data_IF_841828885437
#
_entry.id   IF_841828885437
#
_cell.length_a   1.000
_cell.length_b   1.000
_cell.length_c   1.000
_cell.angle_alpha   90.00
_cell.angle_beta   90.00
_cell.angle_gamma   90.00
#
_symmetry.space_group_name_H-M   'P 1'
#
loop_
_entity.id
_entity.type
_entity.pdbx_description
1 polymer ?
#
# COMPACT_ATOMS: atom_id res chain seq x y z
N UNK A 1 5.20 0.03 -14.28
CA UNK A 1 6.15 -0.80 -13.63
C UNK A 1 7.13 -0.53 -14.08
N UNK A 2 8.37 -0.40 -14.00
CA UNK A 2 9.65 -0.77 -15.20
C UNK A 2 10.58 -1.52 -14.96
N UNK A 3 9.58 -3.00 -14.01
CA UNK A 3 9.97 -4.24 -14.29
C UNK A 3 8.75 -4.88 -14.52
N UNK A 4 9.01 -5.93 -15.48
CA UNK A 4 8.04 -6.90 -15.77
C UNK A 4 7.05 -7.41 -14.85
N UNK A 5 5.58 -7.97 -15.20
CA UNK A 5 5.25 -8.21 -14.46
C UNK A 5 5.81 -9.84 -14.11
N UNK A 6 5.54 -9.85 -12.46
CA UNK A 6 6.47 -11.29 -12.38
C UNK A 6 5.29 -12.46 -12.52
N UNK A 7 5.64 -13.55 -12.91
CA UNK A 7 5.44 -14.54 -12.71
C UNK A 7 6.13 -15.77 -12.34
N UNK A 8 5.19 -16.99 -11.83
CA UNK A 8 6.01 -18.05 -11.26
C UNK A 8 6.95 -18.46 -12.05
N UNK A 9 6.50 -18.57 -13.60
CA UNK A 9 7.39 -19.64 -14.19
C UNK A 9 8.65 -18.22 -14.50
N UNK A 10 8.41 -17.16 -14.37
CA UNK A 10 9.63 -16.34 -14.88
C UNK A 10 10.53 -16.27 -13.97
N UNK A 11 9.92 -16.44 -12.56
CA UNK A 11 11.00 -16.25 -11.15
C UNK A 11 10.36 -16.95 -10.17
N UNK A 12 10.84 -18.54 -10.04
CA UNK A 12 9.69 -19.19 -9.18
C UNK A 12 10.13 -18.70 -7.88
N UNK A 13 8.76 -18.65 -6.72
CA UNK A 13 8.79 -18.24 -5.13
C UNK A 13 8.29 -19.44 -4.53
N UNK A 14 8.71 -19.69 -3.50
CA UNK A 14 7.97 -20.81 -2.75
C UNK A 14 6.85 -20.57 -2.36
N UNK A 15 5.77 -21.59 -2.63
CA UNK A 15 4.37 -21.77 -2.68
C UNK A 15 3.80 -21.81 -1.58
N UNK A 16 4.45 -21.61 -0.33
CA UNK A 16 4.07 -21.13 0.84
C UNK A 16 3.91 -19.47 0.97
N UNK A 17 4.66 -18.68 0.68
CA UNK A 17 4.75 -17.47 0.32
C UNK A 17 3.56 -17.04 -0.56
N UNK A 18 3.38 -17.41 -1.59
CA UNK A 18 2.47 -16.87 -2.60
C UNK A 18 1.23 -16.99 -1.97
N UNK A 19 1.05 -18.23 -1.58
CA UNK A 19 -0.35 -18.67 -0.76
C UNK A 19 -0.86 -17.40 0.05
N UNK A 20 0.41 -17.10 0.79
CA UNK A 20 0.40 -16.32 1.83
C UNK A 20 0.01 -15.22 1.93
N UNK A 21 0.18 -14.86 0.61
CA UNK A 21 0.32 -13.40 0.12
C UNK A 21 -1.38 -13.10 -0.52
N UNK A 22 -1.63 -14.39 -1.18
CA UNK A 22 -3.35 -14.41 -2.01
C UNK A 22 -3.95 -14.20 -1.01
N UNK A 23 -3.75 -15.12 0.35
CA UNK A 23 -5.56 -15.08 1.25
C UNK A 23 -5.05 -13.79 1.92
N UNK A 24 -3.88 -12.93 2.57
CA UNK A 24 -3.96 -11.43 2.79
C UNK A 24 -5.00 -11.01 1.91
N UNK A 25 -4.74 -11.29 0.56
CA UNK A 25 -5.40 -10.29 -0.51
C UNK A 25 -6.68 -10.70 -1.14
N UNK A 26 -7.39 -11.36 -0.60
CA UNK A 26 -8.62 -12.06 -1.04
C UNK A 26 -8.60 -12.93 -2.06
N UNK A 27 -7.51 -13.65 -2.20
CA UNK A 27 -7.24 -14.60 -3.91
C UNK A 27 -6.57 -14.17 -5.47
N UNK A 28 -6.33 -12.35 -4.74
CA UNK A 28 -5.93 -11.51 -6.34
C UNK A 28 -4.30 -11.10 -5.49
N UNK A 29 -3.17 -11.23 -6.41
CA UNK A 29 -2.38 -10.14 -6.18
C UNK A 29 -2.27 -8.82 -6.68
N UNK A 30 -2.04 -8.01 -6.16
CA UNK A 30 -1.78 -6.38 -6.34
C UNK A 30 -0.50 -6.46 -7.56
N UNK A 31 -0.45 -5.30 -8.20
CA UNK A 31 0.68 -4.50 -9.03
C UNK A 31 2.09 -5.01 -7.68
N UNK A 32 1.75 -4.22 -6.46
CA UNK A 32 2.70 -4.43 -5.86
C UNK A 32 3.30 -5.48 -5.33
N UNK A 33 2.51 -6.55 -5.06
CA UNK A 33 2.70 -7.71 -4.36
C UNK A 33 3.19 -8.76 -5.52
N UNK A 34 3.21 -8.70 -6.72
CA UNK A 34 3.45 -8.68 -8.27
C UNK A 34 5.63 -8.31 -8.32
N UNK A 35 5.14 -7.37 -7.94
CA UNK A 35 6.67 -6.30 -7.60
C UNK A 35 7.89 -7.08 -6.81
N UNK A 36 7.20 -7.10 -5.26
CA UNK A 36 7.93 -7.93 -4.68
C UNK A 36 8.15 -8.94 -4.88
N UNK A 37 7.25 -10.26 -5.59
CA UNK A 37 7.87 -11.15 -5.69
C UNK A 37 9.40 -11.22 -6.49
N UNK A 38 9.71 -10.33 -7.38
CA UNK A 38 10.83 -10.43 -7.62
C UNK A 38 12.17 -10.64 -6.64
N UNK A 39 11.86 -10.31 -5.52
CA UNK A 39 12.51 -10.92 -4.11
C UNK A 39 11.89 -11.49 -3.08
N UNK A 40 12.47 -12.58 -2.87
CA UNK A 40 11.36 -13.19 -1.97
C UNK A 40 12.20 -13.14 -0.54
N UNK A 41 12.84 -12.61 -0.06
CA UNK A 41 13.33 -12.26 1.71
C UNK A 41 12.34 -10.83 1.80
N UNK A 42 12.12 -10.27 0.56
CA UNK A 42 11.22 -8.91 0.24
C UNK A 42 10.00 -9.09 0.90
N UNK A 43 9.23 -9.89 -0.45
CA UNK A 43 8.13 -10.72 -0.31
C UNK A 43 7.84 -11.16 1.14
N UNK A 44 8.63 -11.91 1.61
CA UNK A 44 8.50 -12.27 2.77
C UNK A 44 8.20 -11.37 3.87
N UNK A 45 9.22 -10.55 4.04
CA UNK A 45 9.11 -9.84 5.34
C UNK A 45 8.34 -8.48 4.98
N UNK A 46 7.26 -8.21 4.02
CA UNK A 46 6.62 -7.41 3.12
C UNK A 46 5.42 -7.73 3.97
N UNK A 47 5.16 -8.70 3.94
CA UNK A 47 4.10 -9.88 4.15
C UNK A 47 3.30 -9.98 5.74
N UNK A 48 4.64 -9.66 6.47
CA UNK A 48 4.35 -9.77 7.64
C UNK A 48 4.68 -8.18 8.31
N UNK A 49 5.00 -7.25 8.33
CA UNK A 49 5.41 -6.14 8.64
C UNK A 49 4.61 -5.36 8.12
N UNK A 50 3.47 -5.54 7.03
CA UNK A 50 3.04 -4.46 6.36
C UNK A 50 1.28 -4.79 7.09
N UNK A 51 0.97 -6.02 7.22
CA UNK A 51 0.24 -6.53 7.95
C UNK A 51 0.17 -6.53 9.25
N UNK A 52 1.25 -6.45 9.83
CA UNK A 52 1.22 -5.56 11.60
C UNK A 52 0.76 -3.95 11.39
N UNK A 53 1.65 -3.34 10.41
CA UNK A 53 1.08 -1.80 10.84
C UNK A 53 0.18 -1.67 10.02
N UNK A 54 -0.76 -1.91 9.06
CA UNK A 54 -2.11 -2.05 8.46
C UNK A 54 -3.18 -2.40 9.54
N UNK A 55 -2.98 -3.25 10.30
CA UNK A 55 -4.30 -3.71 10.89
C UNK A 55 -3.82 -4.23 12.84
N UNK A 56 -2.65 -3.86 13.15
CA UNK A 56 -1.97 -4.18 14.20
C UNK A 56 -2.08 -2.97 15.42
N UNK A 57 -1.77 -1.78 14.24
CA UNK A 57 -1.78 -0.78 15.51
C UNK A 57 -2.85 -0.26 16.10
N UNK A 58 -3.16 0.06 17.36
CA UNK A 58 -4.18 0.96 17.98
C UNK A 58 -5.38 1.87 17.10
N UNK A 59 -4.25 2.95 16.33
CA UNK A 59 -4.88 4.09 15.59
C UNK A 59 -6.04 3.65 14.52
N UNK A 60 -6.87 4.48 14.70
CA UNK A 60 -8.13 3.60 13.97
C UNK A 60 -7.74 4.32 12.45
N UNK A 61 -9.15 3.47 11.77
CA UNK A 61 -8.31 3.17 10.12
C UNK A 61 -8.42 4.82 9.32
N UNK A 62 -9.16 5.44 9.48
CA UNK A 62 -9.35 6.92 9.12
C UNK A 62 -7.94 7.39 9.08
N UNK A 63 -6.89 7.23 10.58
CA UNK A 63 -5.79 8.29 10.83
C UNK A 63 -4.61 7.56 10.21
N UNK A 64 -4.75 6.25 9.82
CA UNK A 64 -4.16 5.50 9.23
C UNK A 64 -3.71 5.78 7.72
N UNK A 65 -5.11 5.76 7.28
CA UNK A 65 -5.18 6.04 5.59
C UNK A 65 -4.73 7.50 5.38
N UNK A 66 -4.48 8.64 6.25
CA UNK A 66 -4.89 10.22 6.24
C UNK A 66 -3.39 9.98 6.31
N UNK A 67 -2.97 9.45 6.84
CA UNK A 67 -0.57 9.73 7.51
C UNK A 67 -0.82 8.92 6.09
N UNK A 68 -1.08 7.63 5.49
CA UNK A 68 -0.49 7.26 3.93
C UNK A 68 -0.45 8.37 3.11
N UNK A 69 -1.94 8.83 2.91
CA UNK A 69 -1.93 9.71 1.82
C UNK A 69 -1.64 11.09 1.77
N UNK A 70 -1.37 11.13 3.38
CA UNK A 70 -0.03 12.50 3.51
C UNK A 70 1.75 12.24 3.24
N UNK A 71 2.07 11.29 3.73
CA UNK A 71 2.89 10.70 3.12
C UNK A 71 3.33 10.55 1.28
N UNK A 72 2.35 10.07 1.27
CA UNK A 72 2.05 9.71 -0.74
C UNK A 72 2.36 11.36 -1.25
N UNK A 73 1.85 12.16 -1.17
CA UNK A 73 1.64 13.27 -1.45
C UNK A 73 2.96 14.06 -1.21
N UNK A 74 3.64 14.33 0.19
CA UNK A 74 5.05 14.73 0.20
C UNK A 74 6.11 13.90 -0.62
N UNK A 75 5.68 12.73 -0.46
CA UNK A 75 7.37 12.33 -1.10
C UNK A 75 6.84 11.82 -3.12
N UNK A 76 5.85 12.41 -3.73
CA UNK A 76 5.42 11.97 -5.06
C UNK A 76 5.06 10.86 -4.76
N UNK A 77 4.07 9.77 -4.28
CA UNK A 77 4.55 8.85 -4.39
C UNK A 77 2.65 8.50 -4.99
N UNK A 78 2.20 9.36 -6.27
CA UNK A 78 1.11 9.27 -6.56
C UNK A 78 0.40 7.65 -7.30
N UNK A 79 0.67 6.87 -6.88
CA UNK A 79 0.58 4.89 -6.96
C UNK A 79 -0.67 5.18 -5.56
N UNK A 80 0.44 5.41 -4.69
CA UNK A 80 -0.26 5.21 -3.12
C UNK A 80 -1.34 6.02 -2.69
N UNK A 81 -0.92 7.51 -3.10
CA UNK A 81 -2.20 7.95 -3.03
C UNK A 81 -3.60 7.94 -3.66
N UNK A 82 -3.38 7.45 -4.63
CA UNK A 82 -4.02 6.87 -5.47
C UNK A 82 -5.16 5.26 -4.67
N UNK A 83 -4.79 4.88 -4.60
CA UNK A 83 -4.87 3.63 -3.82
C UNK A 83 -6.02 3.64 -2.57
N UNK A 84 -4.78 4.99 -1.75
CA UNK A 84 -5.29 5.13 -0.19
C UNK A 84 -6.59 6.29 -0.12
N UNK A 85 -6.53 7.30 -0.82
CA UNK A 85 -7.73 7.96 -0.80
C UNK A 85 -8.99 7.61 -0.66
N UNK A 86 -9.55 6.61 -1.93
CA UNK A 86 -10.70 5.91 -2.05
C UNK A 86 -10.72 5.21 0.23
N UNK A 87 -9.54 4.51 0.30
CA UNK A 87 -9.43 3.95 1.23
C UNK A 87 -10.01 4.91 2.62
N UNK A 88 -9.29 6.47 2.64
CA UNK A 88 -9.45 7.01 3.53
C UNK A 88 -11.13 7.57 3.27
N UNK A 89 -11.80 7.55 2.20
CA UNK A 89 -13.02 7.98 2.49
C UNK A 89 -13.67 6.85 2.96
N UNK A 90 -13.70 5.60 2.64
CA UNK A 90 -14.66 4.37 3.21
C UNK A 90 -14.03 4.10 4.51
N UNK A 91 -12.96 4.80 5.08
CA UNK A 91 -12.81 5.04 6.53
C UNK A 91 -13.51 6.04 7.62
N UNK A 92 -14.29 6.82 6.60
CA UNK A 92 -14.95 7.90 7.62
C UNK A 92 -14.34 9.09 6.87
N UNK A 93 -12.91 9.25 6.43
CA UNK A 93 -13.08 10.74 5.19
C UNK A 93 -13.49 11.11 4.92
N UNK A 94 -13.24 12.72 4.36
CA UNK A 94 -14.19 13.49 3.69
C UNK A 94 -13.04 13.94 2.62
N UNK A 95 -13.52 14.35 1.63
CA UNK A 95 -13.17 15.02 -0.03
C UNK A 95 -12.59 15.82 0.98
N UNK A 96 -13.22 17.14 1.60
CA UNK A 96 -12.52 18.09 2.01
C UNK A 96 -11.37 18.01 2.60
N UNK A 97 -11.29 16.89 3.29
CA UNK A 97 -10.13 16.76 4.16
C UNK A 97 -8.92 16.51 3.54
N UNK A 98 -8.83 15.70 2.42
CA UNK A 98 -8.33 15.42 1.43
C UNK A 98 -7.71 16.47 0.30
N UNK A 99 -8.36 17.34 -0.41
CA UNK A 99 -8.81 18.54 -0.99
C UNK A 99 -7.90 19.69 0.14
N UNK A 100 -8.08 19.93 1.48
CA UNK A 100 -7.29 20.06 2.43
C UNK A 100 -5.64 20.13 2.59
N UNK A 101 -5.55 18.46 2.26
CA UNK A 101 -4.26 18.06 2.55
C UNK A 101 -3.80 18.45 1.66
N UNK A 102 -4.28 18.12 -0.08
CA UNK A 102 -3.48 18.24 -1.33
C UNK A 102 -3.07 19.91 -1.07
N UNK A 103 -4.00 20.83 -0.24
CA UNK A 103 -3.18 22.25 -0.73
C UNK A 103 -2.29 22.56 0.47
N UNK A 104 -2.29 22.01 1.65
CA UNK A 104 -1.06 22.05 2.62
C UNK A 104 0.30 21.70 1.82
N UNK A 105 -0.11 20.73 1.54
CA UNK A 105 1.69 19.42 0.77
C UNK A 105 1.73 20.55 -0.06
N UNK A 106 1.08 21.60 -1.11
CA UNK A 106 1.39 22.09 -2.29
C UNK A 106 1.59 23.60 -1.28
N UNK A 107 1.25 24.05 -0.80
CA UNK A 107 1.86 25.03 -0.19
C UNK A 107 2.96 25.15 0.31
N UNK A 108 4.31 23.84 0.52
CA UNK A 108 5.38 23.51 0.93
C UNK A 108 5.08 24.14 2.82
N UNK A 109 3.93 24.26 3.73
CA UNK A 109 3.56 24.70 5.00
C UNK A 109 3.99 23.00 5.37
N UNK A 110 4.78 22.72 6.30
CA UNK A 110 4.93 21.92 6.83
C UNK A 110 3.54 21.03 8.01
#
# INVERSE_FOLDING_TARGET
MRIPDWSNEQKPQPKDLVDAILARRGGALLNLDRALLWSEPLARGWNVYLKAVRTGLPTSRKLRELGICTVALLTGASYEYHHHAPDFLAAGGSQAELDALQRLVQAGEP
#
